data_IF_563591275793
#
_entry.id   IF_563591275793
#
_cell.length_a   1.000
_cell.length_b   1.000
_cell.length_c   1.000
_cell.angle_alpha   90.00
_cell.angle_beta   90.00
_cell.angle_gamma   90.00
#
_symmetry.space_group_name_H-M   'P 1'
#
loop_
_entity.id
_entity.type
_entity.pdbx_description
1 polymer ?
#
# COMPACT_ATOMS: atom_id res chain seq x y z
N UNK A 1 -36.48 -11.87 6.62
CA UNK A 1 -35.26 -11.24 7.49
C UNK A 1 -35.89 -10.22 7.72
N UNK A 2 -35.43 -9.74 9.70
CA UNK A 2 -35.81 -8.58 10.15
C UNK A 2 -34.93 -7.49 9.48
N UNK A 3 -34.68 -6.10 9.27
CA UNK A 3 -34.51 -5.43 9.36
C UNK A 3 -34.15 -4.64 10.63
N UNK A 4 -32.99 -3.99 10.74
CA UNK A 4 -32.28 -3.41 11.92
C UNK A 4 -33.27 -2.18 12.35
N UNK A 5 -33.75 -2.14 13.52
CA UNK A 5 -34.54 -1.05 14.68
C UNK A 5 -34.31 0.37 14.77
N UNK A 6 -33.11 0.51 14.04
CA UNK A 6 -32.14 1.62 14.21
C UNK A 6 -33.02 2.68 13.00
N UNK A 7 -33.20 3.89 13.33
CA UNK A 7 -33.79 5.13 12.25
C UNK A 7 -32.92 4.90 11.18
N UNK A 8 -32.99 4.70 10.02
CA UNK A 8 -32.36 4.77 8.98
C UNK A 8 -31.72 4.16 8.29
N UNK A 9 -31.73 2.46 8.76
CA UNK A 9 -30.79 1.50 8.62
C UNK A 9 -31.29 0.84 7.69
N UNK A 10 -31.17 0.06 7.23
CA UNK A 10 -31.38 -0.82 6.46
C UNK A 10 -31.05 -2.44 5.86
N UNK A 11 -29.79 -2.15 7.06
CA UNK A 11 -29.39 -3.43 7.21
C UNK A 11 -30.09 -4.40 7.72
N UNK A 12 -29.62 -5.51 7.56
CA UNK A 12 -29.87 -6.81 8.04
C UNK A 12 -30.04 -6.97 9.55
N UNK A 13 -30.62 -7.21 10.35
CA UNK A 13 -30.75 -7.33 11.78
C UNK A 13 -30.29 -9.11 11.88
N UNK A 14 -29.36 -9.00 12.56
CA UNK A 14 -28.57 -10.37 12.84
C UNK A 14 -28.66 -10.93 14.53
N UNK A 15 -29.02 -10.06 15.67
CA UNK A 15 -29.39 -10.44 17.03
C UNK A 15 -29.71 -8.77 17.47
N UNK A 16 -30.91 -9.78 18.61
CA UNK A 16 -31.26 -8.21 19.25
C UNK A 16 -32.22 -7.19 18.62
N UNK A 17 -32.50 -7.31 17.40
CA UNK A 17 -32.84 -6.24 16.76
C UNK A 17 -32.23 -5.48 16.17
N UNK A 18 -30.78 -5.52 16.39
CA UNK A 18 -30.08 -4.61 15.54
C UNK A 18 -28.97 -5.34 14.84
N UNK A 19 -28.14 -4.81 13.34
CA UNK A 19 -27.71 -5.22 12.81
C UNK A 19 -26.70 -5.34 13.03
N UNK A 20 -25.28 -6.22 12.40
CA UNK A 20 -23.80 -6.77 13.05
C UNK A 20 -22.79 -5.47 13.41
N UNK A 21 -23.19 -3.91 12.47
CA UNK A 21 -22.34 -3.05 13.32
C UNK A 21 -23.04 -2.18 14.79
N UNK A 22 -24.39 -2.23 14.51
CA UNK A 22 -24.94 -1.22 15.74
C UNK A 22 -24.90 -2.20 16.70
N UNK A 23 -25.18 -3.95 16.91
CA UNK A 23 -24.91 -4.42 17.97
C UNK A 23 -23.37 -4.60 18.53
N UNK A 24 -22.46 -4.66 17.79
CA UNK A 24 -21.09 -4.51 18.46
C UNK A 24 -20.65 -3.30 18.95
N UNK A 25 -21.18 -1.94 18.28
CA UNK A 25 -21.17 -0.75 18.82
C UNK A 25 -21.73 -0.30 20.15
N UNK A 26 -22.79 -0.88 20.31
CA UNK A 26 -24.25 -1.02 21.90
C UNK A 26 -22.59 -1.89 22.50
N UNK A 27 -22.35 -3.12 22.19
CA UNK A 27 -21.73 -4.00 22.72
C UNK A 27 -20.50 -3.18 23.56
N UNK A 28 -19.64 -2.33 22.60
CA UNK A 28 -18.47 -1.45 23.38
C UNK A 28 -18.88 -0.34 24.08
N UNK A 29 -19.93 0.29 23.92
CA UNK A 29 -19.79 1.63 24.20
C UNK A 29 -21.69 2.23 25.28
N UNK A 30 -22.15 0.83 25.07
CA UNK A 30 -23.03 0.82 26.32
C UNK A 30 -24.36 1.53 25.47
N UNK A 31 -24.04 2.64 24.27
CA UNK A 31 -24.88 3.75 23.95
C UNK A 31 -25.07 2.69 22.26
N UNK A 32 -26.19 3.13 21.52
CA UNK A 32 -26.72 2.86 20.19
C UNK A 32 -26.32 4.22 19.87
N UNK A 33 -25.73 4.47 18.33
CA UNK A 33 -25.48 5.77 17.88
C UNK A 33 -26.38 5.62 16.93
N UNK A 34 -27.25 6.76 16.66
CA UNK A 34 -28.18 6.65 14.97
C UNK A 34 -27.50 6.68 14.19
N UNK A 35 -28.03 6.08 12.84
CA UNK A 35 -27.68 5.95 11.45
C UNK A 35 -27.43 7.25 10.97
N UNK A 36 -25.80 7.15 10.53
CA UNK A 36 -25.15 8.66 9.55
C UNK A 36 -25.25 7.97 8.21
N UNK A 37 -25.58 6.59 7.77
CA UNK A 37 -25.13 6.07 6.18
C UNK A 37 -24.17 5.49 6.22
N UNK A 38 -23.99 5.17 5.35
CA UNK A 38 -22.66 4.29 4.93
C UNK A 38 -21.39 4.84 5.53
N UNK A 39 -20.87 4.97 6.65
CA UNK A 39 -19.21 5.42 6.51
C UNK A 39 -18.58 5.29 5.01
N UNK A 40 -18.62 6.65 4.64
CA UNK A 40 -18.09 5.82 3.09
C UNK A 40 -16.25 5.07 3.64
N UNK A 41 -15.89 4.34 2.23
CA UNK A 41 -14.38 3.80 2.24
C UNK A 41 -13.40 4.79 2.24
N UNK A 42 -12.49 5.13 3.69
CA UNK A 42 -11.69 5.97 3.73
C UNK A 42 -11.22 6.67 2.40
N UNK A 43 -11.65 6.17 1.09
CA UNK A 43 -11.16 6.69 -0.43
C UNK A 43 -9.53 6.02 -0.39
N UNK A 44 -9.64 4.92 0.56
CA UNK A 44 -8.27 4.79 0.59
C UNK A 44 -7.11 4.77 1.17
N UNK A 45 -7.80 5.64 1.98
CA UNK A 45 -6.61 6.53 3.29
C UNK A 45 -6.49 4.89 4.34
N UNK A 46 -4.94 4.98 4.23
CA UNK A 46 -4.64 3.55 4.82
C UNK A 46 -4.08 2.20 3.97
N UNK A 47 -4.37 2.30 3.24
CA UNK A 47 -3.91 0.94 1.83
C UNK A 47 -2.10 1.04 2.42
N UNK A 48 -1.66 0.23 1.84
CA UNK A 48 0.12 0.26 1.65
C UNK A 48 0.36 1.34 0.45
N UNK A 49 -0.82 1.13 -0.35
CA UNK A 49 -0.35 2.50 -1.47
C UNK A 49 -0.47 3.60 -1.11
N UNK A 50 -1.55 4.16 -0.53
CA UNK A 50 -1.58 5.77 0.07
C UNK A 50 -0.80 5.96 1.05
N UNK A 51 -0.34 5.01 1.73
CA UNK A 51 1.07 5.33 2.41
C UNK A 51 2.17 5.67 1.70
N UNK A 52 2.47 4.64 0.87
CA UNK A 52 3.28 5.24 -0.05
C UNK A 52 3.70 6.42 -0.80
N UNK A 53 2.22 6.38 -1.45
CA UNK A 53 2.30 7.99 -2.13
C UNK A 53 2.23 9.13 -0.97
N UNK A 54 1.34 9.25 0.06
CA UNK A 54 1.74 10.31 0.81
C UNK A 54 2.95 10.36 1.17
N UNK A 55 4.22 9.20 1.56
CA UNK A 55 5.73 9.41 1.96
C UNK A 55 6.36 9.70 0.59
N UNK A 56 5.93 9.55 -0.38
CA UNK A 56 6.23 10.32 -1.65
C UNK A 56 6.05 12.07 -1.48
N UNK A 57 4.98 12.27 -1.23
CA UNK A 57 4.69 13.20 -1.51
C UNK A 57 5.80 14.21 -0.17
N UNK A 58 5.56 13.40 0.90
CA UNK A 58 6.02 14.05 1.95
C UNK A 58 7.52 14.27 2.11
N UNK A 59 8.54 13.44 1.19
CA UNK A 59 9.67 13.57 1.01
C UNK A 59 9.91 14.58 0.16
N UNK A 60 8.84 15.39 -1.18
CA UNK A 60 9.17 16.09 -1.83
C UNK A 60 8.74 17.55 -1.27
N UNK A 61 7.65 17.69 -0.59
CA UNK A 61 7.27 19.03 -0.38
C UNK A 61 6.87 19.14 1.20
N UNK A 62 7.63 18.36 2.09
CA UNK A 62 7.35 19.33 3.37
C UNK A 62 9.35 19.22 4.06
N UNK A 63 9.40 20.12 4.23
CA UNK A 63 10.77 20.45 4.46
C UNK A 63 11.06 20.11 5.67
N UNK A 64 10.31 19.90 7.17
CA UNK A 64 10.16 18.66 8.47
C UNK A 64 10.41 17.25 8.02
N UNK A 65 10.46 16.51 6.90
CA UNK A 65 10.75 15.57 6.63
C UNK A 65 12.00 15.56 6.43
N UNK A 66 12.57 14.22 7.62
CA UNK A 66 14.33 14.11 7.41
C UNK A 66 14.96 13.56 5.99
N UNK A 67 14.09 13.14 5.01
CA UNK A 67 14.66 13.20 4.02
C UNK A 67 14.70 14.36 2.81
N UNK A 68 13.79 15.13 3.48
CA UNK A 68 13.86 16.24 2.63
C UNK A 68 14.92 17.19 1.65
N UNK A 69 15.67 17.24 2.69
CA UNK A 69 16.97 17.27 1.95
C UNK A 69 17.89 16.87 0.44
N UNK A 70 17.61 15.91 0.64
CA UNK A 70 17.87 14.89 -0.41
C UNK A 70 16.66 14.62 -1.68
N UNK A 71 15.89 14.92 -1.69
CA UNK A 71 14.74 14.68 -2.68
C UNK A 71 14.04 16.62 -2.67
N UNK A 72 12.87 17.31 -2.27
CA UNK A 72 12.76 18.02 -2.22
C UNK A 72 13.34 19.59 -2.43
N UNK A 73 14.67 19.35 -1.63
CA UNK A 73 15.56 20.24 -1.19
C UNK A 73 16.86 20.45 -2.02
N UNK A 74 16.78 19.02 -2.95
CA UNK A 74 17.00 19.13 -4.05
C UNK A 74 16.99 19.13 -5.41
N UNK A 75 15.74 19.36 -5.66
CA UNK A 75 14.41 20.15 -6.85
C UNK A 75 14.14 18.47 -7.06
N UNK A 76 13.83 17.48 -6.27
CA UNK A 76 13.59 16.65 -6.83
C UNK A 76 11.73 16.77 -6.74
N UNK A 77 11.26 16.23 -7.28
CA UNK A 77 9.36 16.68 -7.39
C UNK A 77 8.99 14.84 -7.88
N UNK A 78 7.44 15.36 -7.91
CA UNK A 78 6.49 14.03 -8.98
C UNK A 78 5.28 15.28 -9.79
N UNK A 79 5.43 13.92 -10.96
CA UNK A 79 4.16 14.75 -12.13
C UNK A 79 2.94 15.06 -11.32
N UNK A 80 2.17 16.38 -12.18
CA UNK A 80 1.57 16.99 -11.65
C UNK A 80 0.09 15.96 -11.45
N UNK A 81 -0.04 14.68 -12.60
CA UNK A 81 -0.95 13.90 -12.62
C UNK A 81 -1.02 12.77 -11.27
N UNK A 82 0.00 12.74 -9.92
CA UNK A 82 0.17 12.19 -9.06
C UNK A 82 -0.08 13.25 -8.07
N UNK A 83 -0.45 13.99 -8.30
CA UNK A 83 -1.15 15.37 -7.07
C UNK A 83 -2.10 14.82 -6.59
N UNK A 84 -3.03 13.77 -7.25
CA UNK A 84 -4.50 12.60 -6.71
C UNK A 84 -4.05 11.75 -6.57
N UNK A 85 -4.50 11.26 -6.18
CA UNK A 85 -3.96 9.71 -5.39
C UNK A 85 -4.40 8.40 -6.57
N UNK A 86 -5.79 8.78 -6.96
CA UNK A 86 -6.63 8.24 -8.10
C UNK A 86 -5.77 7.80 -9.24
N UNK A 87 -5.10 8.85 -9.40
CA UNK A 87 -4.05 8.74 -10.81
C UNK A 87 -3.06 8.07 -10.53
N UNK A 88 -2.36 8.15 -9.50
CA UNK A 88 -0.69 7.26 -8.71
C UNK A 88 -1.63 5.75 -8.78
N UNK A 89 -2.58 5.55 -8.46
CA UNK A 89 -3.23 4.24 -8.07
C UNK A 89 -3.47 3.63 -9.30
N UNK A 90 -4.01 4.01 -10.54
CA UNK A 90 -4.23 3.52 -11.80
C UNK A 90 -2.71 3.85 -12.74
N UNK A 91 -2.06 4.46 -12.27
CA UNK A 91 -0.37 4.48 -13.01
C UNK A 91 0.37 3.02 -12.47
N UNK A 92 0.45 3.32 -11.14
CA UNK A 92 1.15 2.05 -10.12
C UNK A 92 0.63 0.39 -10.27
N UNK A 93 -0.32 0.82 -10.18
CA UNK A 93 -1.67 -0.44 -9.72
C UNK A 93 -1.60 -0.68 -7.84
N UNK A 94 -1.73 -1.92 -7.80
CA UNK A 94 -1.76 -2.82 -6.29
C UNK A 94 -0.12 -2.72 -6.09
N UNK A 95 0.20 -2.29 -4.94
CA UNK A 95 1.25 -3.03 -4.19
C UNK A 95 1.93 -4.24 -4.42
N UNK A 96 2.52 -5.33 -4.79
CA UNK A 96 2.67 -6.31 -5.05
C UNK A 96 2.54 -7.25 -3.68
N UNK A 97 3.19 -6.30 -2.60
CA UNK A 97 3.47 -7.24 -0.97
C UNK A 97 3.65 -5.89 -0.40
N UNK A 98 3.23 -6.02 1.08
CA UNK A 98 3.64 -5.03 1.92
C UNK A 98 5.19 -4.71 1.80
N UNK A 99 6.13 -5.52 1.86
CA UNK A 99 7.64 -5.44 1.50
C UNK A 99 7.71 -4.53 0.38
N UNK A 100 6.77 -4.16 -0.67
CA UNK A 100 7.48 -3.47 -1.31
C UNK A 100 7.73 -2.04 -1.29
N UNK A 101 8.71 -1.33 -2.01
CA UNK A 101 8.59 0.21 -1.92
C UNK A 101 8.03 1.18 -3.25
N UNK A 102 7.68 2.35 -2.99
CA UNK A 102 8.27 2.62 -4.71
C UNK A 102 9.62 3.70 -4.47
N UNK A 103 9.82 2.89 -5.54
CA UNK A 103 11.65 3.72 -5.95
C UNK A 103 11.50 4.29 -7.42
N UNK A 104 12.53 5.25 -7.43
CA UNK A 104 12.75 5.78 -9.02
C UNK A 104 13.93 4.86 -9.82
N UNK A 105 13.51 4.68 -10.89
CA UNK A 105 13.89 3.84 -11.77
C UNK A 105 15.98 4.61 -11.94
N UNK A 106 15.19 5.64 -12.26
CA UNK A 106 16.69 6.98 -12.35
C UNK A 106 16.49 8.07 -11.40
N UNK A 107 17.64 8.26 -10.07
CA UNK A 107 17.91 8.53 -9.27
C UNK A 107 17.58 10.17 -9.11
N UNK A 108 17.94 10.66 -9.94
CA UNK A 108 18.39 12.27 -10.64
C UNK A 108 16.99 12.18 -11.21
N UNK A 109 15.94 11.98 -11.36
CA UNK A 109 14.63 12.43 -12.01
C UNK A 109 13.59 12.44 -11.01
N UNK A 110 12.42 13.07 -11.27
CA UNK A 110 10.82 12.83 -10.51
C UNK A 110 10.61 11.83 -10.59
N UNK A 111 9.34 12.04 -9.68
CA UNK A 111 8.80 11.01 -9.21
C UNK A 111 7.67 10.66 -10.61
N UNK A 112 7.66 9.95 -11.80
CA UNK A 112 6.73 9.73 -12.31
C UNK A 112 6.16 7.74 -12.37
N UNK A 113 5.03 8.19 -13.63
CA UNK A 113 4.88 6.29 -13.89
C UNK A 113 6.05 5.64 -14.83
N UNK A 114 6.83 6.19 -15.54
CA UNK A 114 7.72 6.02 -16.52
C UNK A 114 9.05 6.22 -15.73
N UNK A 115 9.03 7.02 -14.48
CA UNK A 115 10.68 6.62 -13.65
C UNK A 115 10.52 5.95 -12.60
N UNK A 116 9.22 5.07 -11.97
CA UNK A 116 8.84 4.26 -10.77
C UNK A 116 8.62 3.11 -10.57
N UNK A 117 8.88 2.56 -9.95
CA UNK A 117 8.61 1.28 -9.78
C UNK A 117 8.43 0.51 -8.50
N UNK A 118 7.56 -0.60 -8.31
CA UNK A 118 7.51 -1.37 -6.96
C UNK A 118 8.61 -1.97 -6.59
N UNK A 119 9.92 -1.80 -5.48
CA UNK A 119 10.37 -2.56 -5.39
C UNK A 119 10.65 -3.62 -4.09
N UNK A 120 11.11 -4.77 -3.91
CA UNK A 120 11.34 -5.27 -2.62
C UNK A 120 12.28 -4.67 -1.53
N UNK A 121 11.71 -4.48 -0.15
CA UNK A 121 12.81 -3.66 0.74
C UNK A 121 13.56 -5.09 0.79
N UNK A 122 14.91 -4.58 0.78
CA UNK A 122 15.73 -5.37 1.39
C UNK A 122 15.91 -5.30 2.63
N UNK A 123 15.64 -6.05 3.88
CA UNK A 123 15.73 -5.93 5.16
C UNK A 123 17.33 -7.05 5.09
N UNK A 124 18.07 -5.97 5.11
CA UNK A 124 19.93 -6.35 5.36
C UNK A 124 19.77 -7.08 6.91
N UNK A 125 18.87 -6.90 7.78
CA UNK A 125 19.22 -7.43 9.36
C UNK A 125 19.25 -8.95 9.52
N UNK A 126 18.47 -9.64 8.76
CA UNK A 126 18.09 -11.32 8.77
C UNK A 126 18.96 -12.23 8.29
N UNK A 127 19.83 -11.14 6.98
CA UNK A 127 21.22 -12.40 7.08
C UNK A 127 22.44 -13.16 7.58
N UNK A 128 22.13 -13.01 9.01
CA UNK A 128 22.85 -13.83 9.95
C UNK A 128 22.15 -15.16 10.34
N UNK A 129 20.67 -15.22 9.67
CA UNK A 129 20.25 -16.44 10.72
C UNK A 129 19.75 -17.54 9.80
N UNK A 130 20.09 -18.13 9.31
CA UNK A 130 20.03 -20.04 8.88
C UNK A 130 19.54 -19.63 7.11
N UNK A 131 20.55 -19.22 6.14
CA UNK A 131 20.17 -19.93 5.06
C UNK A 131 19.81 -21.10 4.54
N UNK A 132 18.37 -22.00 4.37
CA UNK A 132 18.41 -22.75 3.44
C UNK A 132 18.71 -22.66 2.24
N UNK A 133 19.43 -23.22 1.65
CA UNK A 133 19.54 -23.45 0.35
C UNK A 133 18.63 -24.47 -0.63
N UNK A 134 18.28 -23.98 -1.18
CA UNK A 134 17.05 -24.31 -2.25
C UNK A 134 17.55 -24.27 -3.76
N UNK A 135 17.40 -26.37 -3.97
CA UNK A 135 17.61 -26.41 -5.68
C UNK A 135 16.42 -26.53 -6.81
N UNK A 136 16.69 -25.72 -7.35
CA UNK A 136 15.38 -25.71 -8.35
C UNK A 136 16.31 -25.64 -10.13
N UNK A 137 16.02 -26.97 -11.15
CA UNK A 137 16.56 -26.69 -12.36
C UNK A 137 18.01 -26.94 -12.23
N UNK A 138 18.61 -27.38 -11.14
CA UNK A 138 20.11 -27.15 -11.39
C UNK A 138 20.70 -26.41 -10.51
N UNK A 139 20.27 -24.88 -10.40
CA UNK A 139 20.87 -24.24 -9.64
C UNK A 139 20.58 -24.58 -7.95
N UNK A 140 21.17 -24.23 -7.00
CA UNK A 140 21.48 -23.75 -6.00
C UNK A 140 21.65 -22.64 -5.09
N UNK A 141 20.35 -22.37 -5.14
CA UNK A 141 20.44 -20.87 -4.21
C UNK A 141 19.47 -20.92 -3.36
N UNK A 142 19.76 -19.50 -2.41
CA UNK A 142 19.21 -19.44 -1.12
C UNK A 142 17.90 -18.93 -1.64
N UNK A 143 16.54 -18.93 -1.06
CA UNK A 143 15.45 -18.37 -1.10
C UNK A 143 15.14 -17.35 -1.48
N UNK A 144 16.37 -16.18 -1.23
CA UNK A 144 16.62 -14.49 -1.25
C UNK A 144 17.11 -14.70 -2.84
N UNK A 145 18.04 -15.16 -3.30
CA UNK A 145 18.37 -15.46 -4.57
C UNK A 145 17.58 -16.01 -5.48
N UNK A 146 16.89 -16.85 -5.07
CA UNK A 146 15.58 -17.24 -6.02
C UNK A 146 14.51 -16.12 -6.43
N UNK A 147 14.28 -15.12 -5.00
CA UNK A 147 13.25 -14.16 -4.87
C UNK A 147 13.75 -13.16 -6.22
N UNK A 148 15.14 -12.90 -6.16
CA UNK A 148 15.54 -11.62 -6.92
C UNK A 148 15.92 -12.60 -8.43
N UNK A 149 15.81 -13.63 -8.71
CA UNK A 149 16.34 -14.16 -9.99
C UNK A 149 14.76 -14.07 -10.65
N UNK A 150 13.77 -14.95 -9.81
CA UNK A 150 12.32 -14.77 -10.56
C UNK A 150 12.03 -13.21 -10.45
N UNK A 151 12.49 -11.81 -9.99
CA UNK A 151 12.01 -11.02 -10.42
C UNK A 151 12.76 -10.45 -11.38
N UNK A 152 14.01 -10.84 -11.19
CA UNK A 152 14.84 -9.93 -12.68
C UNK A 152 14.07 -10.58 -13.76
N UNK A 153 14.02 -11.91 -14.08
CA UNK A 153 12.76 -12.68 -14.91
C UNK A 153 11.65 -11.96 -15.37
N UNK A 154 11.34 -11.93 -14.01
CA UNK A 154 9.94 -11.50 -14.57
C UNK A 154 9.86 -10.04 -15.07
N UNK A 155 11.06 -9.50 -14.62
CA UNK A 155 11.07 -8.36 -15.25
C UNK A 155 11.14 -7.83 -16.89
N UNK A 156 12.31 -8.75 -17.25
CA UNK A 156 12.69 -8.85 -18.42
C UNK A 156 11.64 -9.39 -19.01
N UNK A 157 10.90 -10.61 -18.89
CA UNK A 157 9.42 -10.86 -19.39
C UNK A 157 8.72 -9.74 -19.87
N UNK A 158 8.36 -8.72 -19.09
CA UNK A 158 7.40 -7.60 -18.72
C UNK A 158 7.97 -6.37 -19.54
N UNK A 159 9.64 -5.97 -19.95
CA UNK A 159 9.83 -5.22 -20.80
C UNK A 159 10.32 -5.83 -22.54
N UNK A 160 9.45 -7.10 -22.84
CA UNK A 160 9.67 -7.61 -24.34
C UNK A 160 11.00 -7.47 -24.77
N UNK A 161 11.98 -8.48 -24.50
CA UNK A 161 13.19 -8.97 -25.07
C UNK A 161 12.52 -10.56 -26.01
#
# INVERSE_FOLDING_TARGET
MAICEMEGCNNESCIRGYCKKHYQYQKRHGNIIPYKGDYGTHGGHGTPEYVCWSNMKSRCDNPKNKMYPNYGGAGISYCERWKKFENFMEDMGEKPSKNNLLERIDPDKDYCPENCRWVIFHVQANNKRKHQILEYNGLKMTEKEWITFLHEETEKLRNGQ
#
